data_IF_160057735348
#
_entry.id   IF_160057735348
#
_cell.length_a   1.000
_cell.length_b   1.000
_cell.length_c   1.000
_cell.angle_alpha   90.00
_cell.angle_beta   90.00
_cell.angle_gamma   90.00
#
_symmetry.space_group_name_H-M   'P 1'
#
loop_
_entity.id
_entity.type
_entity.pdbx_description
1 polymer ?
#
# COMPACT_ATOMS: atom_id res chain seq x y z
N UNK A 1 37.29 21.79 17.88
CA UNK A 1 35.78 21.59 17.03
C UNK A 1 34.87 21.37 17.82
N UNK A 2 33.92 22.65 17.64
CA UNK A 2 32.32 22.30 18.35
C UNK A 2 32.04 20.67 17.59
N UNK A 3 31.09 20.14 18.39
CA UNK A 3 30.50 18.85 17.94
C UNK A 3 29.23 19.27 17.18
N UNK A 4 29.38 19.83 16.13
CA UNK A 4 27.87 20.35 15.02
C UNK A 4 27.18 20.07 15.14
N UNK A 5 26.88 18.42 15.85
CA UNK A 5 25.37 17.56 16.22
C UNK A 5 25.69 16.88 17.14
N UNK A 6 25.22 17.23 18.60
CA UNK A 6 25.52 17.21 19.78
C UNK A 6 24.69 15.56 20.13
N UNK A 7 23.74 15.19 18.92
CA UNK A 7 22.98 14.38 18.96
C UNK A 7 22.40 13.45 18.12
N UNK A 8 23.33 13.09 17.34
CA UNK A 8 23.94 12.38 16.39
C UNK A 8 23.99 10.44 16.46
N UNK A 9 24.76 10.26 17.78
CA UNK A 9 24.52 8.92 18.96
C UNK A 9 22.89 9.14 19.13
N UNK A 10 22.03 9.80 19.39
CA UNK A 10 20.49 9.75 19.43
C UNK A 10 19.82 9.20 17.97
N UNK A 11 19.99 9.71 17.51
CA UNK A 11 19.73 9.71 15.73
C UNK A 11 19.65 8.19 15.27
N UNK A 12 21.04 7.91 15.46
CA UNK A 12 21.35 6.67 15.19
C UNK A 12 20.99 5.64 15.85
N UNK A 13 20.85 5.44 17.38
CA UNK A 13 20.40 4.59 18.36
C UNK A 13 18.55 4.80 17.56
N UNK A 14 17.52 5.58 17.39
CA UNK A 14 16.92 5.71 17.23
C UNK A 14 16.29 5.09 15.43
N UNK A 15 17.26 4.84 14.65
CA UNK A 15 17.08 4.36 13.41
C UNK A 15 17.29 2.78 14.12
N UNK A 16 18.31 2.31 14.66
CA UNK A 16 18.26 1.06 15.04
C UNK A 16 16.96 0.45 15.95
N UNK A 17 16.79 1.22 16.94
CA UNK A 17 15.11 1.00 17.60
C UNK A 17 13.89 0.84 16.42
N UNK A 18 13.80 1.71 15.71
CA UNK A 18 12.66 2.16 14.37
C UNK A 18 13.05 0.73 13.88
N UNK A 19 14.05 0.59 13.31
CA UNK A 19 14.11 -0.55 12.16
C UNK A 19 14.07 -2.61 13.39
N UNK A 20 14.93 -2.02 14.31
CA UNK A 20 13.96 -3.45 15.36
C UNK A 20 12.73 -3.73 15.49
N UNK A 21 11.96 -2.20 16.24
CA UNK A 21 10.41 -2.58 16.13
C UNK A 21 9.89 -3.47 14.73
N UNK A 22 10.14 -2.49 13.16
CA UNK A 22 9.87 -3.49 12.16
C UNK A 22 9.82 -4.53 12.39
N UNK A 23 10.98 -4.97 12.69
CA UNK A 23 11.91 -6.44 12.34
C UNK A 23 11.13 -7.23 13.91
N UNK A 24 10.52 -6.90 14.42
CA UNK A 24 9.80 -7.36 15.84
C UNK A 24 8.06 -7.60 15.26
N UNK A 25 7.26 -6.58 14.51
CA UNK A 25 6.55 -6.57 13.97
C UNK A 25 6.38 -7.11 13.46
N UNK A 26 7.00 -8.29 12.08
CA UNK A 26 7.05 -8.84 11.38
C UNK A 26 6.70 -10.12 11.41
N UNK A 27 7.71 -10.72 12.47
CA UNK A 27 6.76 -12.22 12.98
C UNK A 27 5.66 -12.05 13.63
N UNK A 28 5.20 -11.10 14.31
CA UNK A 28 4.06 -11.17 14.89
C UNK A 28 2.30 -10.91 13.81
N UNK A 29 2.97 -9.95 12.57
CA UNK A 29 1.84 -10.12 11.49
C UNK A 29 1.94 -11.36 11.15
N UNK A 30 3.25 -12.73 10.70
CA UNK A 30 3.39 -13.53 10.05
C UNK A 30 2.36 -14.63 10.66
N UNK A 31 2.53 -14.64 12.25
CA UNK A 31 1.87 -15.48 13.46
C UNK A 31 0.53 -15.27 13.25
N UNK A 32 0.26 -14.21 13.36
CA UNK A 32 -1.84 -13.74 13.05
C UNK A 32 -2.28 -13.88 11.96
N UNK A 33 -1.61 -14.06 10.39
CA UNK A 33 -1.62 -14.03 9.24
C UNK A 33 -1.73 -15.87 9.09
N UNK A 34 -1.04 -16.91 9.86
CA UNK A 34 -1.41 -17.93 10.10
C UNK A 34 -2.08 -18.33 10.66
N UNK A 35 -2.72 -17.58 11.43
CA UNK A 35 -3.85 -18.11 12.89
C UNK A 35 -4.79 -17.65 12.32
N UNK A 36 -4.97 -16.28 11.54
CA UNK A 36 -6.22 -16.00 10.51
C UNK A 36 -6.80 -17.02 9.56
N UNK A 37 -5.59 -17.70 9.00
CA UNK A 37 -6.08 -18.62 7.57
C UNK A 37 -6.56 -20.23 8.32
N UNK A 38 -5.85 -20.29 9.23
CA UNK A 38 -6.39 -21.44 10.23
C UNK A 38 -7.74 -21.56 10.51
N UNK A 39 -8.12 -20.65 11.32
CA UNK A 39 -9.91 -20.25 11.76
C UNK A 39 -10.52 -19.91 10.60
N UNK A 40 -9.83 -19.64 9.23
CA UNK A 40 -10.52 -19.79 8.38
C UNK A 40 -10.68 -20.86 7.48
N UNK A 41 -10.02 -21.98 7.34
CA UNK A 41 -10.01 -23.26 7.01
C UNK A 41 -11.10 -24.00 8.31
N UNK A 42 -11.15 -23.92 9.49
CA UNK A 42 -12.10 -24.28 10.75
C UNK A 42 -12.86 -24.10 10.05
N UNK A 43 -13.68 -22.12 10.05
CA UNK A 43 -14.53 -22.12 9.91
C UNK A 43 -15.20 -22.34 8.97
N UNK A 44 -14.58 -22.65 7.56
CA UNK A 44 -15.22 -23.12 6.33
C UNK A 44 -15.86 -24.79 6.52
N UNK A 45 -14.66 -25.25 6.90
CA UNK A 45 -15.37 -27.19 7.39
C UNK A 45 -16.43 -27.33 8.26
N UNK A 46 -16.12 -26.63 9.33
CA UNK A 46 -17.78 -26.17 10.14
C UNK A 46 -18.87 -25.85 9.47
N UNK A 47 -19.11 -24.95 8.45
CA UNK A 47 -20.08 -24.27 7.66
C UNK A 47 -20.33 -25.46 6.97
N UNK A 48 -19.49 -26.34 5.87
CA UNK A 48 -19.56 -26.81 4.90
C UNK A 48 -20.45 -28.62 5.27
N UNK A 49 -19.73 -28.79 6.77
CA UNK A 49 -20.58 -30.28 7.30
C UNK A 49 -22.33 -29.48 7.73
N UNK A 50 -22.46 -28.31 7.98
CA UNK A 50 -23.59 -27.70 8.53
C UNK A 50 -24.40 -27.80 7.44
N UNK A 51 -24.02 -27.08 6.38
CA UNK A 51 -24.48 -27.26 5.41
C UNK A 51 -25.33 -28.75 4.29
N UNK A 52 -24.49 -29.47 4.55
CA UNK A 52 -24.45 -31.08 4.48
C UNK A 52 -25.65 -31.83 5.23
N UNK A 53 -25.34 -31.54 6.84
CA UNK A 53 -26.66 -32.40 7.17
C UNK A 53 -27.84 -31.26 7.29
N UNK A 54 -28.21 -30.58 7.04
CA UNK A 54 -29.53 -29.72 6.56
C UNK A 54 -29.93 -29.76 5.45
N UNK A 55 -29.49 -30.31 4.58
CA UNK A 55 -29.64 -29.96 3.04
C UNK A 55 -29.95 -28.74 2.12
N UNK A 56 -29.32 -27.87 2.99
CA UNK A 56 -29.21 -26.20 2.75
C UNK A 56 -27.76 -25.92 1.95
N UNK A 57 -27.69 -27.06 0.62
CA UNK A 57 -26.86 -26.79 -0.07
C UNK A 57 -26.58 -25.53 -1.24
N UNK A 58 -26.06 -24.74 -0.86
CA UNK A 58 -26.36 -23.35 -1.83
C UNK A 58 -26.25 -23.96 -3.28
N UNK A 59 -26.87 -23.63 -4.32
CA UNK A 59 -26.79 -24.42 -5.62
C UNK A 59 -25.65 -23.66 -6.44
N UNK A 60 -24.95 -22.66 -5.61
CA UNK A 60 -24.02 -22.45 -6.64
C UNK A 60 -22.54 -23.11 -5.59
N UNK A 61 -21.54 -23.74 -5.89
CA UNK A 61 -20.37 -24.91 -5.34
C UNK A 61 -20.20 -23.50 -4.30
N UNK A 62 -20.23 -24.04 -3.39
CA UNK A 62 -18.97 -23.21 -2.43
C UNK A 62 -17.87 -23.29 -2.74
N UNK A 63 -17.31 -23.82 -3.43
CA UNK A 63 -16.13 -23.03 -4.12
C UNK A 63 -16.06 -21.69 -4.98
N UNK A 64 -17.21 -21.12 -5.91
CA UNK A 64 -17.21 -19.72 -6.79
C UNK A 64 -17.75 -18.93 -5.80
N UNK A 65 -18.79 -18.91 -5.01
CA UNK A 65 -18.82 -18.05 -3.94
C UNK A 65 -17.04 -16.96 -3.10
N UNK A 66 -16.48 -17.41 -3.01
CA UNK A 66 -15.08 -17.39 -2.69
C UNK A 66 -13.80 -17.20 -3.39
N UNK A 67 -14.17 -17.09 -4.65
CA UNK A 67 -13.22 -16.77 -5.89
C UNK A 67 -13.66 -15.22 -6.16
N UNK A 68 -13.89 -14.75 -4.91
CA UNK A 68 -14.33 -13.09 -5.18
C UNK A 68 -13.85 -12.36 -5.78
N UNK A 69 -12.40 -12.08 -6.07
CA UNK A 69 -11.24 -11.60 -6.94
C UNK A 69 -11.78 -11.41 -8.18
N UNK A 70 -12.33 -11.94 -8.41
CA UNK A 70 -12.83 -12.10 -9.70
C UNK A 70 -14.46 -11.49 -9.78
N UNK A 71 -15.57 -11.67 -8.76
CA UNK A 71 -17.13 -10.95 -9.03
C UNK A 71 -17.23 -9.39 -8.66
N UNK A 72 -15.76 -8.91 -8.78
CA UNK A 72 -16.30 -7.52 -8.23
C UNK A 72 -17.00 -6.39 -9.32
N UNK A 73 -17.60 -6.65 -9.92
CA UNK A 73 -18.63 -5.91 -11.24
C UNK A 73 -19.89 -6.16 -11.43
N UNK A 74 -20.78 -7.01 -10.65
CA UNK A 74 -22.28 -7.11 -10.71
C UNK A 74 -22.91 -7.92 -10.24
N UNK A 75 -23.49 -7.64 -9.01
CA UNK A 75 -24.76 -8.29 -8.06
C UNK A 75 -25.44 -7.44 -6.96
N UNK A 76 -25.91 -6.98 -7.44
CA UNK A 76 -27.05 -5.95 -6.34
C UNK A 76 -27.08 -7.11 -5.08
N UNK A 77 -26.93 -6.31 -3.73
CA UNK A 77 -26.23 -6.79 -2.70
C UNK A 77 -27.60 -7.32 -1.51
N UNK A 78 -27.62 -8.44 -1.37
CA UNK A 78 -28.53 -9.08 -0.47
C UNK A 78 -28.32 -10.63 0.29
N UNK A 79 -27.37 -10.98 -0.65
CA UNK A 79 -26.98 -12.64 0.28
C UNK A 79 -26.21 -12.11 1.16
N UNK A 80 -26.36 -12.73 2.77
CA UNK A 80 -25.28 -13.35 3.85
C UNK A 80 -24.16 -13.61 3.38
N UNK A 81 -23.65 -14.36 2.46
CA UNK A 81 -22.79 -14.89 1.63
C UNK A 81 -21.43 -13.52 0.81
N UNK A 82 -22.16 -12.73 0.42
CA UNK A 82 -21.18 -11.39 -0.13
C UNK A 82 -20.81 -10.71 1.36
N UNK A 83 -21.43 -10.58 2.27
CA UNK A 83 -21.11 -9.77 3.75
C UNK A 83 -19.71 -10.65 4.25
N UNK A 84 -20.07 -11.60 4.33
CA UNK A 84 -19.06 -12.89 4.78
C UNK A 84 -17.41 -12.90 3.64
N UNK A 85 -17.82 -12.59 2.63
CA UNK A 85 -16.76 -12.14 1.52
C UNK A 85 -16.40 -10.77 1.30
N UNK A 86 -17.08 -10.11 2.34
CA UNK A 86 -16.44 -8.64 2.59
C UNK A 86 -15.42 -8.14 3.68
N UNK A 87 -15.43 -9.26 4.56
CA UNK A 87 -14.55 -9.98 5.43
C UNK A 87 -13.40 -9.77 5.08
N UNK A 88 -13.15 -10.63 3.91
CA UNK A 88 -12.42 -11.70 3.08
C UNK A 88 -11.23 -10.49 2.30
N UNK A 89 -12.35 -9.59 1.86
CA UNK A 89 -11.54 -8.42 0.85
C UNK A 89 -11.26 -7.84 1.82
N UNK A 90 -11.69 -7.31 2.97
CA UNK A 90 -10.80 -6.49 4.06
C UNK A 90 -9.11 -7.10 4.26
N UNK A 91 -9.73 -8.35 4.38
CA UNK A 91 -8.10 -9.09 4.63
C UNK A 91 -7.41 -9.07 3.34
N UNK A 92 -7.83 -9.37 2.31
CA UNK A 92 -6.93 -9.22 0.49
C UNK A 92 -6.17 -8.10 0.70
N UNK A 93 -6.90 -6.68 1.00
CA UNK A 93 -6.19 -5.82 1.06
C UNK A 93 -5.38 -5.36 2.10
N UNK A 94 -5.28 -5.91 3.41
CA UNK A 94 -4.21 -6.26 3.94
C UNK A 94 -3.28 -7.36 3.30
N UNK A 95 -3.41 -8.20 2.73
CA UNK A 95 -2.85 -9.41 1.91
C UNK A 95 -2.04 -8.81 0.68
N UNK A 96 -2.04 -7.67 0.30
CA UNK A 96 -1.59 -6.80 -1.23
C UNK A 96 -0.56 -6.70 -0.05
N UNK A 97 -0.53 -5.99 1.08
CA UNK A 97 0.40 -4.68 1.67
C UNK A 97 1.26 -6.19 2.15
N UNK A 98 0.63 -7.34 2.72
CA UNK A 98 1.85 -8.38 2.92
C UNK A 98 2.74 -8.73 2.06
N UNK A 99 2.39 -9.16 1.05
CA UNK A 99 2.60 -10.01 -0.31
C UNK A 99 3.67 -8.34 -1.02
N UNK A 100 3.70 -7.48 -1.01
CA UNK A 100 3.97 -6.44 -1.47
C UNK A 100 5.79 -5.89 -1.02
N UNK A 101 5.69 -7.12 0.40
CA UNK A 101 6.88 -6.71 1.66
C UNK A 101 7.93 -8.18 1.75
N UNK A 102 7.49 -9.39 1.71
CA UNK A 102 7.43 -10.55 1.93
C UNK A 102 8.21 -11.55 0.77
N UNK A 103 8.39 -11.24 -0.60
CA UNK A 103 8.94 -12.26 -1.64
C UNK A 103 10.14 -12.10 -1.89
N UNK A 104 11.30 -11.16 -1.60
CA UNK A 104 12.97 -10.68 -1.41
C UNK A 104 13.19 -11.51 -0.15
N UNK A 105 12.79 -10.80 0.97
CA UNK A 105 13.08 -10.77 2.43
C UNK A 105 12.81 -12.63 2.82
N UNK A 106 11.95 -13.07 2.72
CA UNK A 106 11.70 -14.95 2.73
C UNK A 106 13.19 -15.51 1.72
N UNK A 107 13.98 -15.41 0.82
CA UNK A 107 14.74 -15.42 0.14
C UNK A 107 15.99 -15.60 0.31
N UNK A 108 15.68 -13.83 1.42
CA UNK A 108 17.47 -13.55 2.23
C UNK A 108 17.58 -13.93 3.46
N UNK A 109 16.18 -13.94 4.32
CA UNK A 109 17.05 -14.86 5.24
C UNK A 109 16.69 -16.88 5.46
N UNK A 110 16.30 -17.08 4.49
CA UNK A 110 16.45 -18.57 3.97
C UNK A 110 18.19 -19.06 3.31
N UNK A 111 18.63 -17.42 2.95
CA UNK A 111 20.75 -17.86 2.79
C UNK A 111 21.05 -17.32 3.81
N UNK A 112 20.81 -16.39 5.25
CA UNK A 112 21.78 -16.16 6.30
C UNK A 112 21.66 -17.04 6.86
N UNK A 113 21.23 -18.48 6.55
CA UNK A 113 21.13 -19.53 7.75
C UNK A 113 22.31 -20.42 7.74
N UNK A 114 23.31 -19.92 6.36
CA UNK A 114 24.45 -20.95 5.98
C UNK A 114 25.49 -19.68 6.23
N UNK A 115 26.70 -19.59 7.41
CA UNK A 115 27.46 -18.51 7.10
C UNK A 115 28.34 -18.35 6.06
N UNK A 116 28.84 -16.98 5.44
CA UNK A 116 30.00 -16.80 5.15
C UNK A 116 29.65 -15.77 4.32
N UNK A 117 30.33 -14.60 5.34
CA UNK A 117 30.80 -13.39 4.78
C UNK A 117 31.84 -13.25 4.22
N UNK A 118 31.72 -13.27 2.31
CA UNK A 118 32.89 -13.07 1.32
C UNK A 118 32.78 -11.48 1.48
N UNK A 119 33.83 -10.80 1.60
CA UNK A 119 34.23 -9.48 1.31
C UNK A 119 34.36 -8.98 -0.42
N UNK A 120 34.15 -10.31 -1.25
CA UNK A 120 33.67 -9.88 -2.80
C UNK A 120 32.16 -9.56 -2.74
N UNK A 121 31.09 -9.91 -2.42
CA UNK A 121 29.90 -8.73 -2.48
C UNK A 121 30.04 -7.71 -1.78
N UNK A 122 30.45 -7.45 -1.10
CA UNK A 122 30.60 -5.76 -0.40
C UNK A 122 31.44 -4.96 -1.12
N UNK A 123 31.94 -5.49 -1.83
CA UNK A 123 32.83 -4.60 -2.59
C UNK A 123 31.90 -4.39 -4.07
N UNK A 124 31.54 -5.31 -4.65
CA UNK A 124 30.66 -5.23 -6.19
C UNK A 124 29.39 -3.95 -6.44
N UNK A 125 29.12 -4.27 -4.86
CA UNK A 125 27.35 -3.06 -4.69
C UNK A 125 28.25 -1.64 -4.59
N UNK A 126 29.65 -1.51 -3.14
CA UNK A 126 29.85 0.02 -3.30
C UNK A 126 30.66 0.45 -4.53
N UNK A 127 30.69 -0.56 -5.53
CA UNK A 127 31.05 0.16 -7.40
C UNK A 127 30.15 0.95 -8.16
N UNK A 128 28.69 0.49 -7.43
CA UNK A 128 27.39 0.54 -8.75
C UNK A 128 27.02 2.24 -8.59
N UNK A 129 27.27 2.65 -6.93
CA UNK A 129 26.52 3.58 -6.39
C UNK A 129 26.88 4.89 -7.11
N UNK A 130 28.02 4.77 -8.03
CA UNK A 130 28.00 6.39 -8.87
C UNK A 130 27.95 6.37 -10.42
N UNK A 131 26.71 6.14 -11.35
CA UNK A 131 26.82 6.59 -12.46
C UNK A 131 26.79 5.23 -13.72
N UNK A 132 25.63 4.91 -13.92
CA UNK A 132 25.24 5.20 -15.54
C UNK A 132 23.90 5.06 -15.77
N UNK A 133 23.12 5.57 -16.50
CA UNK A 133 21.43 6.10 -16.62
C UNK A 133 20.95 4.53 -16.97
N UNK A 134 19.83 4.39 -16.11
CA UNK A 134 19.24 3.09 -16.89
C UNK A 134 18.85 2.10 -15.70
N UNK A 135 18.00 1.89 -14.92
CA UNK A 135 16.68 0.89 -15.31
C UNK A 135 15.85 1.00 -13.92
N UNK A 136 14.96 0.81 -14.16
CA UNK A 136 13.47 1.07 -13.27
C UNK A 136 13.55 0.03 -12.20
N UNK A 137 13.20 -0.17 -11.01
CA UNK A 137 12.88 -1.16 -9.76
C UNK A 137 13.92 -1.16 -9.02
N UNK A 138 13.93 0.22 -8.06
CA UNK A 138 14.92 -0.29 -7.01
C UNK A 138 13.83 -0.73 -5.33
N UNK A 139 14.42 -2.10 -5.83
CA UNK A 139 13.70 -2.95 -4.77
C UNK A 139 13.58 -2.15 -3.16
N UNK A 140 12.51 -2.13 -2.48
CA UNK A 140 12.49 -1.44 -0.76
C UNK A 140 12.65 -2.78 0.14
N UNK A 141 13.76 -4.06 -0.72
CA UNK A 141 14.38 -4.74 0.00
C UNK A 141 16.05 -4.56 0.41
N UNK A 142 16.61 -3.95 -0.22
CA UNK A 142 17.86 -3.43 -0.28
C UNK A 142 18.38 -2.56 0.94
N UNK A 143 17.48 -2.36 1.95
CA UNK A 143 18.04 -1.87 3.33
C UNK A 143 18.46 -2.94 4.29
N UNK A 144 19.43 -3.84 3.40
CA UNK A 144 19.86 -4.51 4.60
C UNK A 144 21.46 -4.19 5.15
N UNK A 145 21.69 -4.89 6.47
CA UNK A 145 23.16 -3.94 7.67
C UNK A 145 24.04 -3.44 6.91
N UNK A 146 24.23 -3.41 5.62
CA UNK A 146 25.91 -2.76 4.50
C UNK A 146 25.82 -0.99 5.24
N UNK A 147 24.70 -0.38 4.84
CA UNK A 147 24.61 0.86 5.38
C UNK A 147 24.93 1.33 6.49
N UNK A 148 25.14 0.51 7.45
CA UNK A 148 25.50 0.88 9.27
C UNK A 148 27.12 1.12 8.92
N UNK A 149 27.79 0.18 8.31
CA UNK A 149 29.04 0.49 8.28
C UNK A 149 30.16 1.32 7.71
N UNK A 150 29.42 1.93 6.75
CA UNK A 150 30.14 2.75 5.26
C UNK A 150 29.97 4.15 5.76
N UNK A 151 28.92 4.74 6.89
CA UNK A 151 28.28 6.04 6.94
C UNK A 151 29.82 6.70 8.62
N UNK A 152 30.23 5.93 9.13
CA UNK A 152 30.75 5.88 10.23
C UNK A 152 32.48 6.36 9.41
N UNK A 153 32.87 5.67 8.57
CA UNK A 153 34.42 5.94 8.72
C UNK A 153 35.21 6.84 7.85
N UNK A 154 33.91 7.62 6.74
CA UNK A 154 34.59 9.03 5.68
C UNK A 154 34.29 10.03 6.12
N UNK A 155 35.26 10.49 6.97
CA UNK A 155 35.00 11.87 7.34
C UNK A 155 35.37 13.20 5.88
N UNK A 156 33.99 12.81 6.04
CA UNK A 156 33.75 14.79 4.47
C UNK A 156 33.28 15.82 5.00
N UNK A 157 33.71 16.91 4.59
CA UNK A 157 33.15 18.28 4.83
C UNK A 157 31.97 18.89 4.74
N UNK A 158 31.83 19.36 5.64
CA UNK A 158 30.61 20.06 6.61
C UNK A 158 29.54 20.24 5.63
N UNK A 159 29.27 20.51 4.10
CA UNK A 159 28.26 20.64 3.26
C UNK A 159 27.75 19.79 2.79
N UNK A 160 28.63 18.03 3.31
CA UNK A 160 28.09 16.46 3.26
C UNK A 160 27.49 16.06 4.21
N UNK A 161 27.81 16.73 5.02
CA UNK A 161 27.10 16.88 6.62
C UNK A 161 25.64 16.54 6.79
N UNK A 162 25.51 18.55 5.93
CA UNK A 162 23.95 18.46 5.92
C UNK A 162 22.89 17.79 5.09
N UNK A 163 23.60 17.28 4.19
CA UNK A 163 23.23 16.17 3.10
C UNK A 163 22.86 14.83 4.15
N UNK A 164 23.90 14.75 4.40
CA UNK A 164 23.72 13.21 5.46
C UNK A 164 22.43 13.43 6.72
N UNK A 165 22.29 14.48 7.05
CA UNK A 165 21.97 14.93 8.20
C UNK A 165 20.04 14.72 7.91
N UNK A 166 19.69 15.14 6.22
CA UNK A 166 18.49 15.85 5.80
C UNK A 166 17.76 14.06 5.13
N UNK A 167 19.05 13.36 5.11
CA UNK A 167 18.81 12.20 4.15
C UNK A 167 18.66 11.01 5.15
N UNK A 168 19.03 11.13 6.68
CA UNK A 168 19.02 10.61 8.20
C UNK A 168 17.85 11.31 8.79
N UNK A 169 17.14 12.12 8.39
CA UNK A 169 16.07 12.60 8.71
C UNK A 169 15.09 12.05 8.36
N UNK A 170 15.09 12.23 7.34
CA UNK A 170 14.01 11.48 5.94
C UNK A 170 13.87 10.26 6.38
N UNK A 171 14.92 9.42 6.15
CA UNK A 171 14.72 7.95 6.49
C UNK A 171 14.18 7.65 7.96
N UNK A 172 14.37 8.05 8.79
CA UNK A 172 13.89 8.21 10.37
C UNK A 172 12.63 8.47 10.14
N UNK A 173 11.78 9.41 9.39
CA UNK A 173 10.22 9.65 9.43
C UNK A 173 9.40 8.62 8.00
N UNK A 174 10.54 7.67 7.16
CA UNK A 174 9.74 6.88 6.76
C UNK A 174 10.16 5.65 7.40
N UNK A 175 10.80 5.31 8.06
CA UNK A 175 10.73 4.32 9.30
C UNK A 175 9.63 4.22 10.15
N UNK A 176 9.31 5.04 10.65
CA UNK A 176 8.14 5.58 11.67
C UNK A 176 7.01 5.21 10.37
N UNK A 177 6.63 5.75 9.52
CA UNK A 177 5.50 5.49 8.89
C UNK A 177 5.30 4.10 8.11
N UNK A 178 6.42 3.45 7.80
CA UNK A 178 6.46 1.90 7.80
C UNK A 178 6.27 1.07 9.25
N UNK A 179 6.81 1.54 9.93
CA UNK A 179 5.92 0.86 11.31
C UNK A 179 5.02 1.35 11.69
N UNK A 180 4.48 2.34 11.46
CA UNK A 180 2.92 2.80 11.94
C UNK A 180 1.84 2.01 10.67
N UNK A 181 2.36 2.10 9.79
CA UNK A 181 1.49 1.11 8.93
C UNK A 181 1.63 -0.43 9.14
N UNK A 182 2.46 -1.64 9.46
CA UNK A 182 2.45 -2.67 10.05
C UNK A 182 1.75 -2.63 11.51
N UNK A 183 1.55 -1.47 12.55
CA UNK A 183 1.10 -1.99 13.37
C UNK A 183 -0.55 -1.52 13.47
N UNK A 184 -0.67 -0.48 12.44
CA UNK A 184 -2.42 -0.89 12.05
C UNK A 184 -2.60 -1.75 11.48
N UNK A 185 -2.18 -2.24 10.36
CA UNK A 185 -2.30 -4.19 10.19
C UNK A 185 -2.40 -4.84 10.94
N UNK A 186 -1.62 -4.76 11.70
CA UNK A 186 -1.85 -6.25 12.68
C UNK A 186 -2.67 -5.67 14.11
N UNK A 187 -2.97 -4.72 14.02
CA UNK A 187 -4.06 -4.20 15.01
C UNK A 187 -5.90 -4.75 14.45
N UNK A 188 -5.73 -3.94 12.95
CA UNK A 188 -6.57 -4.64 11.98
C UNK A 188 -6.91 -6.14 12.26
N UNK A 189 -6.40 -6.84 11.67
CA UNK A 189 -6.05 -8.07 11.77
C UNK A 189 -6.75 -8.88 13.11
N UNK A 190 -6.04 -8.40 14.38
CA UNK A 190 -6.36 -8.75 15.96
C UNK A 190 -7.49 -8.63 15.81
N UNK A 191 -8.90 -7.42 15.62
CA UNK A 191 -10.18 -7.34 15.64
C UNK A 191 -10.82 -8.60 14.87
N UNK A 192 -10.03 -8.79 13.42
CA UNK A 192 -10.68 -9.61 12.59
C UNK A 192 -10.73 -11.31 13.36
N UNK A 193 -9.59 -11.21 13.58
CA UNK A 193 -9.36 -12.53 14.34
C UNK A 193 -10.07 -12.88 15.38
N UNK A 194 -10.49 -11.74 16.24
CA UNK A 194 -11.35 -12.30 17.62
C UNK A 194 -12.92 -12.47 17.04
N UNK A 195 -13.05 -11.67 16.33
CA UNK A 195 -14.48 -12.02 15.83
C UNK A 195 -15.08 -13.18 14.89
N UNK A 196 -13.63 -13.71 14.07
CA UNK A 196 -13.95 -15.53 13.85
C UNK A 196 -13.60 -16.49 14.85
N UNK A 197 -12.58 -15.96 15.62
CA UNK A 197 -13.07 -17.05 17.47
C UNK A 197 -14.40 -17.22 18.01
N UNK A 198 -15.14 -15.47 17.96
CA UNK A 198 -16.38 -15.77 18.71
C UNK A 198 -17.43 -16.73 17.41
N UNK A 199 -17.33 -16.12 16.45
CA UNK A 199 -18.51 -17.16 15.42
C UNK A 199 -17.89 -18.57 15.12
N UNK A 200 -16.83 -19.24 15.70
CA UNK A 200 -16.37 -20.65 15.72
C UNK A 200 -16.97 -20.89 17.43
N UNK A 201 -16.88 -20.12 18.09
CA UNK A 201 -17.37 -20.26 19.57
C UNK A 201 -18.74 -20.70 19.57
N UNK A 202 -19.42 -19.50 18.80
CA UNK A 202 -21.19 -19.88 18.72
C UNK A 202 -21.33 -21.35 17.78
N UNK A 203 -20.93 -21.66 16.75
CA UNK A 203 -20.91 -22.57 16.04
C UNK A 203 -20.35 -24.15 16.87
N UNK A 204 -19.33 -23.93 17.17
CA UNK A 204 -19.48 -25.47 18.28
C UNK A 204 -20.23 -25.45 19.67
N UNK A 205 -20.95 -24.01 20.24
CA UNK A 205 -22.16 -24.21 21.20
C UNK A 205 -23.22 -25.01 20.48
N UNK A 206 -23.15 -24.95 19.07
CA UNK A 206 -24.62 -24.79 18.27
C UNK A 206 -24.51 -26.13 18.27
N UNK A 207 -23.40 -26.75 17.63
CA UNK A 207 -22.71 -28.15 17.36
C UNK A 207 -23.65 -28.95 18.32
N UNK A 208 -22.95 -28.48 19.71
CA UNK A 208 -22.62 -29.33 21.20
C UNK A 208 -24.29 -29.46 21.81
N UNK A 209 -24.59 -28.34 21.41
CA UNK A 209 -26.58 -28.35 22.25
C UNK A 209 -27.16 -29.62 21.07
N UNK A 210 -26.98 -29.38 19.37
CA UNK A 210 -27.72 -30.17 18.62
C UNK A 210 -28.50 -29.36 17.89
N UNK A 211 -28.47 -27.83 18.05
CA UNK A 211 -29.15 -26.58 17.42
C UNK A 211 -29.10 -26.77 15.75
N UNK A 212 -29.99 -26.25 15.14
CA UNK A 212 -29.49 -26.46 13.65
C UNK A 212 -29.43 -25.25 13.75
N UNK A 213 -28.26 -25.48 12.75
CA UNK A 213 -27.57 -23.98 12.14
C UNK A 213 -28.45 -23.79 11.06
N UNK A 214 -29.49 -22.16 11.08
CA UNK A 214 -30.47 -21.66 9.87
C UNK A 214 -29.80 -21.00 9.67
N UNK A 215 -30.18 -20.47 8.15
CA UNK A 215 -30.09 -19.16 7.66
C UNK A 215 -29.86 -17.83 8.44
N UNK A 216 -31.04 -17.88 9.13
CA UNK A 216 -31.35 -16.76 10.12
C UNK A 216 -30.18 -16.71 11.31
N UNK A 217 -30.12 -17.66 12.08
CA UNK A 217 -28.69 -17.71 12.53
C UNK A 217 -27.41 -17.55 12.35
N UNK A 218 -27.05 -17.78 11.23
CA UNK A 218 -25.53 -17.24 10.64
C UNK A 218 -25.87 -15.83 9.72
N UNK A 219 -26.90 -15.39 9.63
CA UNK A 219 -27.17 -13.91 9.31
C UNK A 219 -27.41 -13.42 10.82
N UNK A 220 -27.62 -13.72 11.88
CA UNK A 220 -27.47 -12.99 12.86
C UNK A 220 -25.80 -13.07 13.35
N UNK A 221 -25.21 -13.70 13.58
CA UNK A 221 -23.96 -13.95 13.85
C UNK A 221 -23.01 -13.43 12.64
N UNK A 222 -23.20 -12.78 11.47
CA UNK A 222 -22.42 -11.78 10.95
C UNK A 222 -23.31 -10.33 10.99
N UNK A 223 -24.37 -10.43 11.59
CA UNK A 223 -24.63 -8.62 12.09
C UNK A 223 -24.50 -8.61 13.47
N UNK A 224 -23.96 -9.55 14.08
CA UNK A 224 -23.87 -9.33 15.86
C UNK A 224 -22.31 -9.51 15.67
N UNK A 225 -21.19 -10.15 15.02
CA UNK A 225 -19.85 -10.41 14.87
C UNK A 225 -19.08 -9.73 13.80
N UNK A 226 -19.24 -10.23 13.03
CA UNK A 226 -18.71 -9.43 11.65
C UNK A 226 -18.77 -8.11 11.35
N UNK A 227 -20.08 -7.57 11.05
CA UNK A 227 -19.78 -6.27 10.66
C UNK A 227 -19.18 -5.29 11.67
N UNK A 228 -19.78 -5.28 12.82
CA UNK A 228 -19.22 -4.97 14.19
C UNK A 228 -17.33 -4.67 13.74
N UNK A 229 -16.79 -6.15 13.80
CA UNK A 229 -15.58 -6.10 13.76
C UNK A 229 -15.16 -5.11 12.37
N UNK A 230 -15.72 -5.68 11.42
CA UNK A 230 -15.22 -4.96 10.37
C UNK A 230 -15.25 -3.29 10.47
N UNK A 231 -16.35 -2.65 10.55
CA UNK A 231 -16.37 -1.18 11.11
C UNK A 231 -15.31 -0.91 12.25
N UNK A 232 -14.91 -1.76 12.97
CA UNK A 232 -14.39 -1.17 13.84
C UNK A 232 -12.84 -1.41 13.39
N UNK A 233 -12.22 -2.62 12.42
CA UNK A 233 -11.06 -2.42 11.78
C UNK A 233 -10.93 -1.18 10.79
N UNK A 234 -12.07 -0.49 9.97
CA UNK A 234 -11.89 0.27 9.21
C UNK A 234 -11.74 1.72 9.55
N UNK A 235 -12.55 1.70 10.91
CA UNK A 235 -12.12 2.85 11.59
C UNK A 235 -11.30 3.14 12.05
N UNK A 236 -9.95 1.83 12.18
CA UNK A 236 -9.03 2.58 12.77
C UNK A 236 -8.09 3.27 12.07
N UNK A 237 -7.45 4.36 12.12
CA UNK A 237 -6.44 5.18 10.93
C UNK A 237 -4.85 4.92 11.17
N UNK A 238 -4.45 5.28 10.53
CA UNK A 238 -2.90 5.17 10.82
C UNK A 238 -2.45 6.68 11.97
N UNK A 239 -3.11 7.59 11.97
CA UNK A 239 -3.21 8.12 13.38
C UNK A 239 -3.30 7.42 14.39
N UNK A 240 -4.09 6.52 14.55
CA UNK A 240 -3.99 5.72 15.91
C UNK A 240 -2.74 4.79 15.77
N UNK A 241 -2.69 4.57 14.83
CA UNK A 241 -0.74 3.51 14.90
C UNK A 241 -0.09 4.39 15.21
N UNK A 242 0.08 5.67 14.69
CA UNK A 242 1.23 6.68 15.43
C UNK A 242 1.02 7.01 16.60
N UNK A 243 -0.15 7.54 16.94
CA UNK A 243 -0.35 7.96 18.51
C UNK A 243 0.08 6.69 19.08
N UNK A 244 0.03 5.80 18.66
CA UNK A 244 0.48 4.37 19.93
C UNK A 244 2.06 4.14 19.93
N UNK A 245 2.06 4.58 18.78
CA UNK A 245 3.87 4.52 18.67
C UNK A 245 4.42 5.56 19.33
N UNK A 246 4.03 6.95 19.07
CA UNK A 246 4.60 7.99 19.80
C UNK A 246 4.82 7.84 21.20
N UNK A 247 3.96 7.44 21.78
CA UNK A 247 3.49 6.51 23.64
C UNK A 247 4.76 5.67 23.54
N UNK A 248 5.09 5.17 23.07
CA UNK A 248 6.39 4.11 23.09
C UNK A 248 7.67 4.82 22.78
N UNK A 249 7.39 5.60 21.98
CA UNK A 249 8.86 5.99 21.72
C UNK A 249 9.20 7.59 22.45
N UNK A 250 8.07 7.89 23.30
CA UNK A 250 8.49 9.00 24.20
C UNK A 250 9.62 8.34 25.29
N UNK A 251 8.58 7.28 25.90
CA UNK A 251 9.32 6.48 26.99
C UNK A 251 11.07 6.15 26.78
N UNK A 252 11.39 6.50 25.32
CA UNK A 252 13.04 6.06 24.60
C UNK A 252 14.01 7.19 24.98
N UNK A 253 14.96 6.85 25.43
CA UNK A 253 15.98 7.52 25.43
C UNK A 253 16.69 8.53 24.41
N UNK A 254 16.67 7.64 22.90
CA UNK A 254 16.91 7.95 21.61
C UNK A 254 15.88 8.87 21.35
N UNK A 255 14.76 9.12 21.49
CA UNK A 255 14.26 10.42 21.23
C UNK A 255 14.71 12.08 21.54
N UNK A 256 14.33 12.51 20.56
CA UNK A 256 15.04 13.81 19.95
C UNK A 256 13.71 14.90 19.63
N UNK A 257 14.32 16.09 20.13
CA UNK A 257 13.22 17.02 19.80
C UNK A 257 13.23 17.13 18.60
N UNK A 258 14.34 16.73 17.15
CA UNK A 258 13.90 16.70 15.88
C UNK A 258 12.97 15.57 15.53
N UNK A 259 12.43 14.83 16.43
CA UNK A 259 11.66 13.65 16.41
C UNK A 259 10.44 13.80 16.50
N UNK A 260 10.13 15.24 17.00
CA UNK A 260 8.90 15.47 17.42
C UNK A 260 8.09 15.45 16.03
N UNK A 261 7.02 14.54 15.28
CA UNK A 261 6.51 14.35 14.67
C UNK A 261 5.37 15.86 14.43
N UNK A 262 5.83 16.63 13.34
CA UNK A 262 4.69 18.46 13.35
C UNK A 262 3.60 17.86 13.65
N UNK A 263 2.88 18.19 14.56
CA UNK A 263 1.55 18.49 15.44
C UNK A 263 0.72 19.53 14.02
N UNK A 264 1.51 20.12 13.40
CA UNK A 264 0.81 20.99 12.53
C UNK A 264 1.05 19.61 11.15
N UNK A 265 -0.48 19.16 10.82
CA UNK A 265 -1.01 18.01 9.70
C UNK A 265 -0.19 18.23 8.50
N UNK A 266 0.66 17.53 8.13
CA UNK A 266 1.36 17.83 6.93
C UNK A 266 0.54 18.62 6.10
N UNK A 267 0.81 20.08 5.61
CA UNK A 267 -0.13 21.13 5.00
C UNK A 267 -0.81 20.02 4.18
N UNK A 268 -1.91 20.47 4.00
CA UNK A 268 -3.34 19.48 3.66
C UNK A 268 -2.54 18.60 1.90
N UNK A 269 -1.90 17.15 1.90
CA UNK A 269 -2.01 16.43 1.36
C UNK A 269 -2.67 16.82 0.02
N UNK A 270 -2.10 17.60 -0.88
CA UNK A 270 -2.83 17.64 -2.43
C UNK A 270 -3.79 16.72 -2.39
N UNK A 271 -4.68 16.60 -2.64
CA UNK A 271 -6.21 15.89 -2.89
C UNK A 271 -6.18 15.71 -4.24
N UNK A 272 -6.28 14.48 -4.67
CA UNK A 272 -6.24 13.89 -6.00
C UNK A 272 -7.68 13.40 -6.24
N UNK A 273 -8.39 14.28 -7.21
CA UNK A 273 -9.07 13.74 -7.23
C UNK A 273 -9.24 12.74 -8.91
N UNK A 274 -9.80 12.22 -9.50
CA UNK A 274 -9.63 11.08 -10.77
C UNK A 274 -11.36 11.24 -11.29
N UNK A 275 -10.99 13.09 -12.06
CA UNK A 275 -12.83 12.78 -12.81
C UNK A 275 -12.75 12.51 -14.47
N UNK A 276 -13.82 12.00 -14.65
CA UNK A 276 -14.12 12.09 -16.38
C UNK A 276 -14.64 13.12 -17.17
N UNK A 277 -14.12 13.78 -17.66
CA UNK A 277 -14.61 15.22 -19.03
C UNK A 277 -15.02 14.43 -20.17
N UNK A 278 -15.58 15.40 -20.48
CA UNK A 278 -15.94 15.51 -22.18
C UNK A 278 -15.01 15.71 -22.93
N UNK A 279 -14.81 15.36 -23.98
CA UNK A 279 -13.14 15.63 -24.79
C UNK A 279 -13.29 17.44 -25.32
N UNK A 280 -14.67 17.66 -25.50
CA UNK A 280 -14.82 18.70 -26.32
C UNK A 280 -14.57 20.00 -25.29
N UNK A 281 -14.40 19.35 -23.81
CA UNK A 281 -13.67 20.27 -23.00
C UNK A 281 -11.94 20.70 -22.64
N UNK A 282 -11.96 20.24 -23.39
CA UNK A 282 -10.06 20.15 -23.38
C UNK A 282 -9.45 21.74 -24.04
N UNK A 283 -8.55 21.98 -23.13
CA UNK A 283 -7.97 23.42 -23.11
C UNK A 283 -7.16 23.21 -24.50
N UNK A 284 -6.38 24.63 -24.99
CA UNK A 284 -5.29 24.02 -25.80
C UNK A 284 -4.58 22.95 -26.05
N UNK A 285 -4.56 22.56 -26.89
CA UNK A 285 -3.75 21.16 -26.63
C UNK A 285 -2.01 21.43 -27.98
N UNK A 286 -0.87 21.43 -26.86
CA UNK A 286 0.49 21.53 -27.94
C UNK A 286 0.62 20.70 -28.86
N UNK A 287 1.36 21.60 -30.19
CA UNK A 287 0.97 20.84 -31.41
C UNK A 287 1.64 19.38 -31.87
N UNK A 288 2.33 19.15 -30.52
CA UNK A 288 3.10 17.64 -30.70
C UNK A 288 1.87 16.71 -30.02
N UNK A 289 0.86 17.17 -29.12
CA UNK A 289 0.09 16.21 -29.07
C UNK A 289 -1.51 15.87 -29.20
N UNK A 290 -2.25 14.89 -28.85
CA UNK A 290 -3.22 14.86 -29.19
C UNK A 290 -3.87 14.07 -28.10
N UNK A 291 -4.92 14.54 -27.92
CA UNK A 291 -6.15 14.18 -27.15
C UNK A 291 -6.89 12.38 -27.65
N UNK A 292 -6.21 11.67 -26.80
CA UNK A 292 -6.89 9.69 -27.73
C UNK A 292 -7.07 9.34 -26.09
N UNK A 293 -8.21 9.06 -26.08
CA UNK A 293 -8.60 7.81 -24.68
C UNK A 293 -9.28 6.74 -25.43
N UNK A 294 -9.57 5.89 -24.90
CA UNK A 294 -9.87 4.21 -25.06
C UNK A 294 -10.96 3.72 -24.40
N UNK A 295 -12.33 3.01 -25.01
CA UNK A 295 -12.69 2.43 -23.81
C UNK A 295 -12.62 1.07 -23.15
N UNK A 296 -11.31 0.42 -23.44
CA UNK A 296 -10.80 -0.55 -22.72
C UNK A 296 -9.30 -0.38 -23.66
N UNK A 297 -8.59 -1.32 -22.82
CA UNK A 297 -7.49 -1.50 -23.25
C UNK A 297 -6.84 -2.01 -24.43
N UNK A 298 -7.64 -3.46 -24.59
CA UNK A 298 -7.82 -3.61 -25.63
C UNK A 298 -7.81 -3.91 -27.24
N UNK A 299 -8.76 -2.48 -27.18
CA UNK A 299 -9.79 -1.73 -28.36
C UNK A 299 -9.03 -0.57 -28.77
N UNK A 300 -9.08 -0.23 -30.01
CA UNK A 300 -8.99 0.84 -30.12
C UNK A 300 -9.86 1.91 -30.28
N UNK A 301 -11.24 1.32 -29.92
CA UNK A 301 -12.24 2.49 -30.03
C UNK A 301 -12.34 3.82 -29.02
N UNK A 302 -12.60 5.14 -29.44
CA UNK A 302 -12.48 6.38 -28.64
C UNK A 302 -13.05 6.34 -27.99
N UNK A 303 -12.66 6.51 -26.52
CA UNK A 303 -14.10 7.35 -25.69
C UNK A 303 -14.75 8.47 -25.59
N UNK A 304 -15.65 8.78 -26.12
CA UNK A 304 -16.18 10.12 -25.48
C UNK A 304 -16.32 11.08 -24.09
N UNK A 305 -15.72 10.47 -23.13
CA UNK A 305 -14.86 10.74 -22.13
C UNK A 305 -13.44 10.95 -21.62
N UNK A 306 -12.70 11.75 -21.30
CA UNK A 306 -11.58 11.69 -20.88
C UNK A 306 -11.06 11.89 -19.85
N UNK A 307 -9.74 11.05 -19.00
CA UNK A 307 -9.91 10.38 -17.84
C UNK A 307 -8.92 12.13 -17.27
N UNK A 308 -9.09 12.44 -16.34
CA UNK A 308 -8.33 13.87 -15.95
C UNK A 308 -7.81 13.42 -14.60
N UNK A 309 -7.08 14.42 -13.88
CA UNK A 309 -6.94 14.35 -12.82
C UNK A 309 -6.55 15.82 -12.48
N UNK A 310 -7.55 15.81 -11.16
CA UNK A 310 -7.89 17.11 -10.36
C UNK A 310 -6.73 17.32 -9.40
N UNK A 311 -6.30 18.45 -9.18
CA UNK A 311 -5.82 18.93 -7.88
C UNK A 311 -6.01 20.37 -7.19
N UNK A 312 -6.50 21.12 -6.11
CA UNK A 312 -6.40 22.41 -6.00
C UNK A 312 -7.59 22.88 -7.43
N UNK A 313 -6.76 24.26 -8.18
CA UNK A 313 -6.62 24.99 -9.27
C UNK A 313 -6.41 23.94 -10.63
N UNK A 314 -5.77 23.11 -10.08
CA UNK A 314 -5.42 22.32 -11.37
C UNK A 314 -5.66 21.06 -12.13
N UNK A 315 -5.36 21.24 -13.31
CA UNK A 315 -6.17 20.13 -14.04
C UNK A 315 -4.81 19.36 -14.50
N UNK A 316 -5.13 17.91 -14.94
CA UNK A 316 -3.65 17.28 -15.50
C UNK A 316 -4.39 16.49 -16.46
N UNK A 317 -3.34 16.56 -17.76
CA UNK A 317 -4.45 15.94 -18.98
C UNK A 317 -3.14 14.91 -19.32
N UNK A 318 -3.30 13.71 -19.08
CA UNK A 318 -2.43 12.32 -19.99
C UNK A 318 -2.79 12.67 -21.57
N UNK A 319 -2.11 13.03 -22.22
CA UNK A 319 -1.88 13.50 -23.31
C UNK A 319 -0.85 12.80 -24.57
N UNK A 320 -1.62 11.55 -25.50
CA UNK A 320 -0.95 11.05 -26.74
C UNK A 320 0.18 12.05 -27.09
N UNK A 321 1.20 11.45 -27.77
CA UNK A 321 2.08 12.25 -28.50
C UNK A 321 1.50 12.03 -30.10
N UNK A 322 1.61 12.94 -31.32
CA UNK A 322 0.95 12.99 -32.01
C UNK A 322 1.41 12.16 -33.23
N UNK A 323 3.01 11.88 -32.81
CA UNK A 323 3.70 10.29 -33.72
C UNK A 323 3.45 9.57 -33.65
N UNK A 324 2.02 9.16 -32.51
CA UNK A 324 1.80 7.85 -32.42
C UNK A 324 3.42 7.15 -31.65
N UNK A 325 4.37 7.49 -30.70
CA UNK A 325 5.41 6.75 -30.02
C UNK A 325 4.53 6.08 -28.46
N UNK A 326 5.52 5.70 -28.35
CA UNK A 326 4.91 4.63 -26.74
C UNK A 326 5.05 5.61 -25.67
N UNK A 327 4.22 6.75 -25.62
CA UNK A 327 4.22 7.51 -24.52
C UNK A 327 3.14 8.13 -23.92
N UNK A 328 3.20 9.09 -22.92
CA UNK A 328 2.58 10.30 -23.01
C UNK A 328 2.92 11.46 -21.96
N UNK A 329 2.00 12.38 -22.54
CA UNK A 329 2.70 13.66 -21.65
C UNK A 329 1.72 14.35 -20.22
N UNK A 330 2.02 14.00 -19.36
CA UNK A 330 1.45 14.57 -18.37
C UNK A 330 0.85 16.15 -18.67
N UNK A 331 0.34 16.71 -18.83
CA UNK A 331 -0.08 18.34 -18.84
C UNK A 331 -0.57 18.69 -17.94
N UNK A 332 -0.25 19.79 -17.09
CA UNK A 332 -1.12 20.70 -16.52
C UNK A 332 -1.73 21.98 -17.18
N UNK A 333 -2.98 22.43 -17.06
CA UNK A 333 -3.57 23.33 -16.81
C UNK A 333 -4.13 24.33 -15.77
N UNK A 334 -4.13 25.65 -15.22
CA UNK A 334 -4.40 25.96 -14.08
C UNK A 334 -6.00 26.44 -14.88
N UNK A 335 -6.90 26.94 -14.09
CA UNK A 335 -8.47 27.31 -14.01
C UNK A 335 -8.55 28.12 -15.27
N UNK A 336 -7.34 28.80 -15.35
CA UNK A 336 -7.74 29.64 -16.60
C UNK A 336 -7.85 28.56 -18.09
N UNK A 337 -7.36 27.89 -17.84
CA UNK A 337 -6.81 27.03 -19.03
C UNK A 337 -5.05 26.82 -19.49
N UNK A 338 -4.14 27.94 -18.77
CA UNK A 338 -3.34 28.39 -19.31
C UNK A 338 -2.15 27.17 -19.19
N UNK A 339 -0.87 26.60 -19.60
CA UNK A 339 -0.28 25.72 -19.33
C UNK A 339 0.80 25.81 -18.58
N UNK A 340 0.74 25.09 -17.57
CA UNK A 340 1.68 25.84 -16.04
C UNK A 340 2.68 24.51 -16.36
N UNK A 341 2.68 23.10 -16.28
CA UNK A 341 3.76 22.05 -16.52
C UNK A 341 3.69 21.12 -17.52
N UNK A 342 4.76 20.44 -17.87
CA UNK A 342 4.48 19.35 -18.68
C UNK A 342 5.40 17.93 -18.40
N UNK A 343 5.12 16.89 -18.03
CA UNK A 343 6.36 15.55 -17.89
C UNK A 343 6.03 14.46 -19.03
N UNK A 344 6.77 14.68 -19.86
CA UNK A 344 7.04 13.21 -20.85
C UNK A 344 7.46 11.78 -19.86
N UNK A 345 6.41 10.70 -20.27
CA UNK A 345 6.58 9.31 -19.55
C UNK A 345 6.12 8.33 -20.76
N UNK A 346 7.33 7.38 -20.74
CA UNK A 346 7.69 6.11 -21.58
C UNK A 346 6.62 5.29 -20.51
N UNK A 347 6.02 4.87 -21.93
CA UNK A 347 5.47 3.68 -21.26
C UNK A 347 3.67 2.81 -20.98
N UNK A 348 3.42 3.96 -21.89
CA UNK A 348 1.90 3.96 -22.04
C UNK A 348 1.41 4.99 -22.69
N UNK A 349 0.49 4.66 -23.51
CA UNK A 349 -0.10 5.42 -24.83
C UNK A 349 -1.84 5.29 -25.18
N UNK A 350 -2.02 6.44 -25.18
CA UNK A 350 -3.72 6.21 -25.20
C UNK A 350 -3.83 5.88 -24.00
N UNK A 351 -4.63 6.87 -23.65
CA UNK A 351 -5.04 6.41 -22.04
C UNK A 351 -6.39 5.39 -22.18
N UNK A 352 -6.44 5.09 -21.38
CA UNK A 352 -7.79 4.11 -20.84
C UNK A 352 -8.60 4.64 -19.49
N UNK A 353 -7.68 4.54 -18.31
CA UNK A 353 -7.64 5.29 -17.10
C UNK A 353 -6.48 5.66 -16.10
N UNK A 354 -7.41 6.26 -15.04
CA UNK A 354 -6.39 6.73 -13.88
C UNK A 354 -6.74 5.76 -12.95
N UNK A 355 -5.93 5.44 -12.04
CA UNK A 355 -6.10 4.51 -10.51
C UNK A 355 -5.47 5.36 -9.50
N UNK A 356 -5.68 5.20 -8.81
CA UNK A 356 -4.73 6.13 -7.76
C UNK A 356 -4.32 4.71 -6.54
N UNK A 357 -2.87 4.78 -6.18
CA UNK A 357 -2.23 4.16 -5.33
C UNK A 357 -1.78 4.31 -4.09
N UNK A 358 -2.56 4.22 -3.31
CA UNK A 358 -2.86 4.82 -1.73
C UNK A 358 -1.23 4.31 -1.21
N UNK A 359 -1.06 2.79 -1.40
CA UNK A 359 0.08 2.14 -0.55
C UNK A 359 1.49 2.72 -1.29
N UNK A 360 1.40 2.90 -2.16
CA UNK A 360 2.69 3.92 -3.10
C UNK A 360 2.81 5.34 -2.89
N UNK A 361 1.32 5.84 -2.92
CA UNK A 361 1.09 7.28 -2.84
C UNK A 361 1.62 7.85 -4.07
N UNK A 362 1.05 6.97 -5.34
CA UNK A 362 1.20 7.51 -7.05
C UNK A 362 -0.07 7.51 -7.07
N UNK A 363 -0.11 7.73 -8.33
CA UNK A 363 -0.89 7.68 -10.02
C UNK A 363 -0.47 6.72 -10.93
N UNK A 364 -1.39 5.80 -11.29
CA UNK A 364 -1.01 4.81 -12.37
C UNK A 364 -1.86 5.49 -13.55
N UNK A 365 -0.95 5.64 -13.99
CA UNK A 365 -1.90 6.19 -15.60
C UNK A 365 -1.69 4.70 -16.80
N UNK A 366 -2.63 4.55 -17.31
CA UNK A 366 -2.95 3.16 -17.80
C UNK A 366 -3.43 3.22 -19.20
N UNK A 367 -2.60 2.58 -20.41
CA UNK A 367 -3.14 2.77 -21.71
C UNK A 367 -3.43 1.71 -22.42
N UNK A 368 -3.41 1.85 -24.12
CA UNK A 368 -3.52 0.49 -24.93
C UNK A 368 -2.39 -0.63 -24.35
N UNK A 369 -3.07 -1.98 -24.62
CA UNK A 369 -2.31 -3.48 -24.29
C UNK A 369 -2.09 -3.63 -22.81
N UNK A 370 -2.81 -2.62 -21.65
CA UNK A 370 -2.54 -2.82 -20.46
C UNK A 370 -1.31 -1.76 -19.94
N UNK A 371 -0.21 -1.23 -20.99
CA UNK A 371 0.48 -0.75 -20.67
C UNK A 371 0.67 0.64 -19.74
N UNK A 372 0.99 0.98 -19.07
CA UNK A 372 1.04 1.85 -17.48
C UNK A 372 2.33 2.55 -17.23
N UNK A 373 2.44 3.87 -16.48
CA UNK A 373 3.83 4.15 -15.72
C UNK A 373 2.99 4.83 -14.80
N UNK A 374 3.56 5.20 -13.67
CA UNK A 374 3.20 5.53 -12.29
C UNK A 374 3.95 7.04 -12.12
N UNK A 375 3.64 8.37 -11.53
CA UNK A 375 3.57 8.92 -10.91
C UNK A 375 3.82 9.03 -9.23
N UNK A 376 4.14 9.52 -8.79
CA UNK A 376 4.11 9.52 -7.58
C UNK A 376 3.32 11.01 -6.95
N UNK A 377 2.59 10.77 -5.90
CA UNK A 377 2.00 12.28 -5.91
C UNK A 377 2.87 13.29 -5.02
N UNK A 378 4.29 13.57 -4.82
CA UNK A 378 5.10 14.25 -4.68
C UNK A 378 5.91 14.78 -5.77
N UNK A 379 5.60 13.92 -7.05
CA UNK A 379 6.21 14.30 -8.47
C UNK A 379 4.89 15.31 -8.71
N UNK A 380 3.71 14.73 -8.89
CA UNK A 380 2.77 15.63 -9.36
C UNK A 380 2.00 16.76 -8.16
N UNK A 381 2.89 16.94 -7.49
CA UNK A 381 2.61 18.04 -6.17
C UNK A 381 3.15 19.37 -6.30
N UNK A 382 5.25 18.77 -7.09
CA UNK A 382 5.90 19.55 -7.35
C UNK A 382 5.73 20.65 -8.44
N UNK A 383 4.60 21.83 -7.49
CA UNK A 383 4.42 22.90 -8.59
C UNK A 383 4.76 23.85 -7.58
#
# INVERSE_FOLDING_TARGET
MHNLFPDNHKRRARWIELYTDIESLLPQMKEKYKHFKELNDELHDKLGLLYTEHDCAPHAELHDIWKVSELTQGAAASSTLLRISSLMMCTAAVFSSIQLFAPEAAAAVQRIGTGLFDSAWAAGIAGSAFGAEGSAVMTAGALTAGAVVTIAAAGIRAAQQMAVRNKLRKNIHHLNQIRAMKLLTLNRLDIIIRSMHYIKCELDQMQDRGDAVTRVTLQQMVMNFVEPAVTKANALQLSDAVLQLDQMDQARASWTKDDVVPTASPKPQRFFQIDQVPIQTLPLIPADLKALSLTSPDSLEPKEVYPVLRSNSCTYWPLSYADHRMGMAIVVYDSEGNLIKRWDKIGARYIVDIMANPTNQAMIFRGESNHYFSMSWSELGAM
#
